data_IF_433341242545
#
_entry.id   IF_433341242545
#
_cell.length_a   1.000
_cell.length_b   1.000
_cell.length_c   1.000
_cell.angle_alpha   90.00
_cell.angle_beta   90.00
_cell.angle_gamma   90.00
#
_symmetry.space_group_name_H-M   'P 1'
#
loop_
_entity.id
_entity.type
_entity.pdbx_description
1 polymer ?
#
# COMPACT_ATOMS: atom_id res chain seq x y z
N UNK A 1 14.83 21.24 -12.93
CA UNK A 1 15.15 21.52 -11.76
C UNK A 1 14.55 19.42 -11.10
N UNK A 2 15.11 19.04 -10.01
CA UNK A 2 14.52 17.98 -9.39
C UNK A 2 14.11 18.25 -8.25
N UNK A 3 12.34 18.29 -8.05
CA UNK A 3 11.93 18.87 -7.16
C UNK A 3 11.08 17.57 -5.80
N UNK A 4 11.77 16.71 -5.66
CA UNK A 4 12.02 15.55 -4.54
C UNK A 4 12.85 14.53 -5.03
N UNK A 5 13.11 13.75 -4.16
CA UNK A 5 13.95 13.11 -3.71
C UNK A 5 13.80 11.81 -2.63
N UNK A 6 13.59 10.61 -2.81
CA UNK A 6 13.90 9.62 -1.81
C UNK A 6 14.10 7.99 -2.57
N UNK A 7 14.86 7.95 -0.96
CA UNK A 7 15.78 6.46 -1.35
C UNK A 7 15.37 5.40 -0.44
N UNK A 8 15.24 4.23 -1.20
CA UNK A 8 14.74 3.08 -0.89
C UNK A 8 15.71 2.18 -0.97
N UNK A 9 16.25 1.32 0.56
CA UNK A 9 17.17 0.33 0.63
C UNK A 9 16.15 -1.11 0.08
N UNK A 10 16.39 -1.74 -0.68
CA UNK A 10 16.09 -3.37 -1.05
C UNK A 10 14.85 -3.36 -1.87
N UNK A 11 14.16 -4.08 -2.15
CA UNK A 11 12.84 -4.28 -2.92
C UNK A 11 12.43 -5.82 -2.71
N UNK A 12 11.00 -5.79 -2.79
CA UNK A 12 9.73 -7.10 -2.98
C UNK A 12 10.33 -7.88 -4.38
N UNK A 13 10.26 -9.09 -4.24
CA UNK A 13 10.31 -9.62 -5.31
C UNK A 13 9.55 -10.70 -5.32
N UNK A 14 8.64 -11.32 -6.65
CA UNK A 14 7.66 -12.33 -6.63
C UNK A 14 8.88 -13.40 -7.87
N UNK A 15 8.62 -14.43 -7.63
CA UNK A 15 8.89 -15.37 -8.70
C UNK A 15 7.46 -15.52 -9.75
N UNK A 16 7.79 -15.90 -10.38
CA UNK A 16 6.84 -15.87 -11.99
C UNK A 16 5.80 -16.65 -11.07
N UNK A 17 4.61 -15.63 -11.60
CA UNK A 17 3.10 -16.23 -11.87
C UNK A 17 2.84 -16.15 -10.04
N UNK A 18 3.92 -15.84 -9.10
CA UNK A 18 3.44 -15.55 -7.35
C UNK A 18 2.77 -14.17 -7.32
N UNK A 19 2.67 -13.09 -7.62
CA UNK A 19 1.88 -12.29 -7.60
C UNK A 19 0.46 -12.47 -8.08
N UNK A 20 0.18 -12.91 -9.39
CA UNK A 20 -1.08 -13.54 -9.73
C UNK A 20 -1.83 -14.31 -8.66
N UNK A 21 -0.88 -15.23 -8.35
CA UNK A 21 -1.65 -16.44 -7.45
C UNK A 21 -2.13 -15.36 -5.85
N UNK A 22 -1.25 -14.86 -5.54
CA UNK A 22 -1.55 -14.04 -4.32
C UNK A 22 -2.57 -13.32 -4.53
N UNK A 23 -2.72 -12.57 -5.92
CA UNK A 23 -3.85 -11.56 -5.87
C UNK A 23 -5.34 -12.59 -6.09
N UNK A 24 -5.23 -13.45 -6.70
CA UNK A 24 -5.85 -14.38 -7.09
C UNK A 24 -6.94 -14.57 -5.20
N UNK A 25 -6.14 -15.25 -4.77
CA UNK A 25 -5.96 -15.57 -3.57
C UNK A 25 -6.71 -14.36 -2.48
N UNK A 26 -6.45 -13.48 -2.88
CA UNK A 26 -7.47 -12.10 -2.20
C UNK A 26 -6.49 -11.75 -0.78
N UNK A 27 -4.73 -12.05 -1.29
CA UNK A 27 -3.87 -11.57 0.17
C UNK A 27 -3.60 -10.10 -0.01
N UNK A 28 -3.90 -9.23 -1.20
CA UNK A 28 -3.67 -7.73 -1.73
C UNK A 28 -5.05 -7.35 -1.84
N UNK A 29 -4.70 -6.01 -1.57
CA UNK A 29 -5.77 -5.06 -1.97
C UNK A 29 -5.04 -4.22 -3.33
N UNK A 30 -5.09 -4.05 -4.52
CA UNK A 30 -4.82 -3.72 -5.38
C UNK A 30 -5.76 -2.17 -5.18
N UNK A 31 -4.64 -0.84 -5.27
CA UNK A 31 -5.45 0.01 -5.90
C UNK A 31 -4.18 1.38 -6.30
N UNK A 32 -4.46 2.69 -7.30
CA UNK A 32 -3.75 2.80 -8.09
C UNK A 32 -2.88 3.99 -7.46
N UNK A 33 -1.70 3.83 -7.10
CA UNK A 33 -0.33 4.70 -6.92
C UNK A 33 -0.52 6.33 -7.25
N UNK A 34 -0.79 7.21 -6.13
CA UNK A 34 -0.50 8.34 -7.01
C UNK A 34 1.21 8.84 -6.28
N UNK A 35 1.28 9.95 -7.11
CA UNK A 35 2.69 10.65 -7.95
C UNK A 35 3.39 10.69 -6.24
N UNK A 36 2.31 10.90 -5.23
CA UNK A 36 2.82 11.79 -3.90
C UNK A 36 2.98 10.71 -3.31
N UNK A 37 2.85 9.18 -3.61
CA UNK A 37 2.64 8.29 -2.34
C UNK A 37 4.15 7.55 -2.31
N UNK A 38 5.34 7.41 -2.89
CA UNK A 38 6.60 7.50 -2.92
C UNK A 38 7.55 8.39 -1.49
N UNK A 39 6.48 9.59 -1.61
CA UNK A 39 7.47 10.89 -0.91
C UNK A 39 6.21 11.43 0.43
N UNK A 40 5.30 10.39 0.77
CA UNK A 40 4.48 10.96 1.71
C UNK A 40 5.17 10.66 3.06
N UNK A 41 5.20 11.53 4.01
CA UNK A 41 5.76 11.42 5.36
C UNK A 41 4.99 10.55 6.40
N UNK A 42 3.32 10.32 5.80
CA UNK A 42 2.04 9.91 6.74
C UNK A 42 2.25 8.32 6.45
N UNK A 43 0.91 7.93 7.09
CA UNK A 43 0.63 6.75 7.11
C UNK A 43 -0.44 6.11 5.40
N UNK A 44 0.98 5.81 4.52
CA UNK A 44 0.64 5.62 2.96
C UNK A 44 -0.45 4.52 3.13
N UNK A 45 -0.96 3.32 3.69
CA UNK A 45 -1.54 2.49 3.92
C UNK A 45 -3.19 2.67 4.08
N UNK A 46 -3.34 3.51 5.26
CA UNK A 46 -4.54 4.57 5.56
C UNK A 46 -4.64 5.22 4.17
N UNK A 47 -3.65 5.96 3.63
CA UNK A 47 -4.19 6.77 2.53
C UNK A 47 -4.92 6.46 1.51
N UNK A 48 -3.95 5.08 1.21
CA UNK A 48 -4.33 4.14 0.10
C UNK A 48 -5.92 3.56 0.09
N UNK A 49 -5.80 3.29 1.16
CA UNK A 49 -7.53 2.25 1.50
C UNK A 49 -8.04 3.54 1.64
N UNK A 50 -8.41 4.94 1.91
CA UNK A 50 -9.40 5.98 2.43
C UNK A 50 -9.81 6.08 0.98
N UNK A 51 -8.56 6.18 -0.52
CA UNK A 51 -8.65 6.56 -1.64
C UNK A 51 -9.60 5.65 -2.27
N UNK A 52 -8.96 4.32 -1.91
CA UNK A 52 -10.09 3.09 -2.65
C UNK A 52 -11.37 2.80 -2.38
N UNK A 53 -11.33 3.95 -1.06
CA UNK A 53 -13.16 4.11 -0.27
C UNK A 53 -13.71 2.88 -0.65
N UNK A 54 -15.15 2.86 -0.20
CA UNK A 54 -16.16 1.77 0.25
C UNK A 54 -15.66 1.14 1.28
N UNK A 55 -15.84 0.12 1.51
CA UNK A 55 -15.41 -1.26 2.80
C UNK A 55 -14.09 -0.72 2.95
N UNK A 56 -13.28 -0.44 2.69
CA UNK A 56 -11.80 -0.13 2.39
C UNK A 56 -11.82 0.69 3.17
N UNK A 57 -12.20 2.02 3.35
CA UNK A 57 -12.24 2.94 4.09
C UNK A 57 -12.46 2.45 5.87
N UNK A 58 -13.04 1.62 5.95
CA UNK A 58 -13.06 0.98 7.53
C UNK A 58 -11.53 0.04 8.11
N UNK A 59 -10.93 -0.81 6.89
CA UNK A 59 -9.93 -1.07 7.33
C UNK A 59 -8.76 0.10 7.35
N UNK A 60 -8.91 1.21 6.87
CA UNK A 60 -7.96 2.36 6.93
C UNK A 60 -8.18 3.03 8.35
N UNK A 61 -9.08 2.90 9.42
CA UNK A 61 -8.78 2.91 10.60
C UNK A 61 -8.05 2.09 11.57
N UNK A 62 -7.73 1.00 10.88
CA UNK A 62 -7.71 -0.13 11.92
C UNK A 62 -5.79 0.32 12.54
N UNK A 63 -5.69 -0.46 13.54
CA UNK A 63 -3.96 -0.03 13.83
C UNK A 63 -3.34 -0.63 13.18
N UNK A 64 -2.02 -0.65 12.85
CA UNK A 64 -0.80 -1.11 11.95
C UNK A 64 -0.17 -2.30 12.99
N UNK A 65 -0.66 -2.38 14.30
CA UNK A 65 -0.61 -3.73 15.23
C UNK A 65 -2.07 -4.21 15.16
N UNK A 66 -1.90 -5.43 14.36
CA UNK A 66 -3.21 -6.19 14.72
C UNK A 66 -3.62 -6.74 16.09
N UNK A 67 -2.50 -7.01 16.86
CA UNK A 67 -2.98 -6.67 18.16
C UNK A 67 -3.47 -5.78 19.17
N UNK A 68 -3.50 -4.61 18.84
CA UNK A 68 -4.27 -3.52 19.25
C UNK A 68 -5.81 -3.16 18.84
N UNK A 69 -6.73 -4.42 18.43
CA UNK A 69 -8.02 -3.82 18.42
C UNK A 69 -8.65 -4.42 19.28
#
# INVERSE_FOLDING_TARGET
>A
SLQRLRVYAGYAGWSPGQLDGEVEEGAWILERAAAGDPFSDGDIWSEALRRKGGSYSLLATMPGDPSAN
#
